data_IF_793050547394
#
_entry.id   IF_793050547394
#
_cell.length_a   1.000
_cell.length_b   1.000
_cell.length_c   1.000
_cell.angle_alpha   90.00
_cell.angle_beta   90.00
_cell.angle_gamma   90.00
#
_symmetry.space_group_name_H-M   'P 1'
#
loop_
_entity.id
_entity.type
_entity.pdbx_description
1 polymer ?
#
# COMPACT_ATOMS: atom_id res chain seq x y z
N UNK A 1 11.88 0.78 -12.14
CA UNK A 1 10.92 -0.59 -13.23
C UNK A 1 9.74 -0.76 -11.99
N UNK A 2 9.03 -0.78 -12.71
CA UNK A 2 7.56 -1.28 -12.29
C UNK A 2 7.12 -2.53 -11.85
N UNK A 3 6.49 -3.88 -11.41
CA UNK A 3 6.27 -4.94 -11.27
C UNK A 3 4.75 -5.02 -10.78
N UNK A 4 4.24 -5.83 -11.48
CA UNK A 4 3.20 -6.29 -11.21
C UNK A 4 3.07 -7.13 -9.66
N UNK A 5 2.66 -7.05 -8.38
CA UNK A 5 2.65 -8.07 -7.63
C UNK A 5 1.24 -7.90 -6.49
N UNK A 6 0.98 -9.38 -6.32
CA UNK A 6 -0.03 -9.74 -5.97
C UNK A 6 -0.58 -9.06 -4.59
N UNK A 7 -1.47 -8.14 -4.50
CA UNK A 7 -1.44 -7.28 -2.73
C UNK A 7 -1.93 -8.02 -1.82
N UNK A 8 -2.16 -9.36 -1.60
CA UNK A 8 -1.88 -10.72 -0.62
C UNK A 8 -0.67 -10.69 -0.53
N UNK A 9 0.39 -10.34 -1.28
CA UNK A 9 1.77 -10.43 -0.46
C UNK A 9 2.41 -9.56 0.13
N UNK A 10 1.91 -8.12 0.18
CA UNK A 10 2.49 -6.98 0.62
C UNK A 10 1.53 -6.57 1.81
N UNK A 11 2.11 -6.97 3.14
CA UNK A 11 2.53 -6.78 4.49
C UNK A 11 2.67 -5.11 4.38
N UNK A 12 1.99 -4.50 5.10
CA UNK A 12 2.09 -3.56 6.57
C UNK A 12 3.54 -3.50 7.15
N UNK A 13 4.41 -2.20 7.27
CA UNK A 13 5.36 -1.99 8.31
C UNK A 13 4.68 -2.16 9.17
N UNK A 14 5.17 -3.09 10.71
CA UNK A 14 4.48 -2.91 12.28
C UNK A 14 4.87 -1.68 12.85
N UNK A 15 5.59 -0.87 12.55
CA UNK A 15 6.29 0.43 12.97
C UNK A 15 5.57 1.88 12.14
N UNK A 16 4.39 1.18 11.43
CA UNK A 16 4.16 2.48 10.47
C UNK A 16 3.17 3.26 11.44
N UNK A 17 3.97 4.85 12.06
CA UNK A 17 3.25 5.76 12.63
C UNK A 17 2.68 6.64 11.38
N UNK A 18 2.00 6.23 10.23
CA UNK A 18 1.32 7.04 9.54
C UNK A 18 -0.22 6.80 9.95
N UNK A 19 -1.13 7.96 10.38
CA UNK A 19 -2.30 8.08 10.52
C UNK A 19 -3.34 8.90 10.15
N UNK A 20 -4.11 8.44 9.32
CA UNK A 20 -4.91 9.11 8.39
C UNK A 20 -6.58 8.89 8.57
N UNK A 21 -7.40 9.87 8.47
CA UNK A 21 -8.68 9.35 9.57
C UNK A 21 -9.60 9.55 8.01
N UNK A 22 -10.71 8.39 8.17
CA UNK A 22 -11.51 7.47 7.82
C UNK A 22 -12.18 8.25 6.75
N UNK A 23 -12.16 9.62 6.83
CA UNK A 23 -13.02 10.67 5.77
C UNK A 23 -12.37 10.91 4.69
N UNK A 24 -10.73 11.29 4.85
CA UNK A 24 -9.39 11.53 3.62
C UNK A 24 -9.10 10.03 3.34
N UNK A 25 -9.37 9.12 3.78
CA UNK A 25 -9.01 7.54 3.28
C UNK A 25 -10.23 7.05 2.45
N UNK A 26 -11.33 7.95 2.48
CA UNK A 26 -12.65 7.70 1.73
C UNK A 26 -12.43 8.52 0.03
N UNK A 27 -12.09 9.77 0.21
CA UNK A 27 -11.38 10.00 -0.88
C UNK A 27 -10.27 10.08 -1.79
N UNK A 28 -9.18 9.19 -0.93
CA UNK A 28 -7.96 8.31 -1.27
C UNK A 28 -8.52 7.31 -2.58
N UNK A 29 -9.59 6.43 -2.12
CA UNK A 29 -10.23 5.42 -2.34
C UNK A 29 -11.02 5.78 -3.97
N UNK A 30 -12.19 7.07 -3.59
CA UNK A 30 -12.63 7.24 -4.50
C UNK A 30 -11.86 7.92 -5.41
N UNK A 31 -10.83 8.66 -5.57
CA UNK A 31 -9.70 9.26 -6.56
C UNK A 31 -8.90 8.29 -7.31
N UNK A 32 -8.52 7.13 -6.32
CA UNK A 32 -7.81 6.18 -6.87
C UNK A 32 -9.16 4.99 -7.73
N UNK A 33 -9.69 4.83 -7.84
CA UNK A 33 -10.95 4.40 -8.30
C UNK A 33 -11.21 5.05 -9.42
N UNK A 34 -11.77 6.52 -9.69
CA UNK A 34 -12.31 6.85 -10.38
C UNK A 34 -11.29 7.34 -11.48
N UNK A 35 -9.50 7.23 -10.96
CA UNK A 35 -8.76 8.17 -11.75
C UNK A 35 -7.59 7.19 -12.42
N UNK A 36 -7.33 5.93 -11.72
CA UNK A 36 -6.53 4.91 -11.94
C UNK A 36 -5.11 5.77 -11.65
N UNK A 37 -5.32 6.78 -11.15
CA UNK A 37 -3.71 7.58 -11.19
C UNK A 37 -2.90 7.67 -9.68
N UNK A 38 -1.94 6.76 -9.59
CA UNK A 38 -1.31 6.91 -8.00
C UNK A 38 -0.21 6.16 -8.29
N UNK A 39 0.64 6.96 -7.59
CA UNK A 39 2.39 6.16 -7.69
C UNK A 39 2.02 4.69 -7.52
N UNK A 40 3.53 4.06 -7.82
CA UNK A 40 3.33 2.61 -7.45
C UNK A 40 3.73 2.55 -6.16
N UNK A 41 3.08 1.08 -5.36
CA UNK A 41 4.09 0.93 -3.60
C UNK A 41 5.64 0.72 -3.97
N UNK A 42 6.25 1.45 -2.94
CA UNK A 42 7.60 0.77 -2.74
C UNK A 42 7.30 -0.09 -1.35
N UNK A 43 8.15 -1.35 -1.71
CA UNK A 43 8.42 -2.82 -1.44
C UNK A 43 9.48 -2.49 -0.75
N UNK A 44 9.87 -3.80 -0.08
CA UNK A 44 11.18 -3.99 -0.20
C UNK A 44 10.98 -6.18 0.05
N UNK A 45 11.36 -6.94 0.55
CA UNK A 45 11.44 -8.60 0.28
C UNK A 45 11.13 -8.45 1.72
N UNK A 46 10.06 -8.98 2.67
CA UNK A 46 9.75 -9.08 3.87
C UNK A 46 10.82 -10.22 4.66
N UNK A 47 11.81 -9.23 5.93
CA UNK A 47 13.06 -9.98 6.42
C UNK A 47 12.26 -11.29 7.18
N UNK A 48 11.43 -11.98 7.24
CA UNK A 48 11.02 -13.23 7.65
C UNK A 48 10.22 -14.32 7.31
N UNK A 49 9.28 -13.16 5.98
CA UNK A 49 8.17 -14.28 5.70
C UNK A 49 8.47 -14.45 3.87
N UNK A 50 8.89 -15.73 3.37
CA UNK A 50 9.78 -15.60 2.27
C UNK A 50 8.31 -15.38 1.43
N UNK A 51 8.88 -15.08 0.10
CA UNK A 51 7.44 -14.65 -0.89
C UNK A 51 6.29 -13.30 -0.55
N UNK A 52 7.00 -12.67 0.49
CA UNK A 52 6.31 -11.37 1.16
C UNK A 52 6.89 -10.45 0.57
N UNK A 53 6.54 -9.45 0.89
CA UNK A 53 6.87 -7.94 0.72
C UNK A 53 6.34 -7.52 1.96
N UNK A 54 7.15 -6.35 2.03
CA UNK A 54 6.74 -5.41 3.40
C UNK A 54 6.82 -3.46 2.65
N UNK A 55 5.48 -2.89 2.96
CA UNK A 55 5.58 -1.73 2.49
C UNK A 55 6.59 -1.15 2.86
N UNK A 56 7.58 -0.23 2.43
CA UNK A 56 7.70 1.23 2.67
C UNK A 56 7.91 2.21 2.15
N UNK A 57 6.57 2.48 1.25
CA UNK A 57 5.90 4.21 1.49
C UNK A 57 4.61 3.52 0.78
N UNK A 58 3.41 4.28 0.52
CA UNK A 58 2.14 4.28 0.39
C UNK A 58 1.13 3.26 1.08
N UNK A 59 1.20 3.27 2.45
CA UNK A 59 0.46 2.46 3.52
C UNK A 59 -0.34 3.12 3.27
N UNK A 60 -0.92 4.30 2.99
CA UNK A 60 -2.52 4.28 3.20
C UNK A 60 -3.35 3.93 1.28
N UNK A 61 -2.25 3.80 0.55
CA UNK A 61 -2.83 3.13 -0.63
C UNK A 61 -2.87 1.93 -0.55
N UNK A 62 -2.47 1.08 0.03
CA UNK A 62 -2.12 -0.08 0.43
C UNK A 62 -3.22 -0.40 1.06
N UNK A 63 -3.97 -0.24 2.34
CA UNK A 63 -4.85 0.14 3.11
C UNK A 63 -5.81 0.36 1.92
N UNK A 64 -5.87 1.03 1.37
CA UNK A 64 -7.47 1.64 0.38
C UNK A 64 -7.16 0.20 -1.07
N UNK A 65 -6.63 -0.17 -1.50
CA UNK A 65 -6.00 -1.11 -2.39
C UNK A 65 -6.67 -2.33 -2.11
N UNK A 66 -6.99 -2.52 -0.25
CA UNK A 66 -6.94 -3.90 -0.09
C UNK A 66 -8.47 -3.74 0.21
#
# INVERSE_FOLDING_TARGET
MVTEIDISRILPHPENSNWMDVETLSKLRRHIEGTGRYEPLIVRQHPAEKDKFQVINGHHRLQVLK
#
